data_IF_097077320072
#
_entry.id   IF_097077320072
#
_cell.length_a   1.000
_cell.length_b   1.000
_cell.length_c   1.000
_cell.angle_alpha   90.00
_cell.angle_beta   90.00
_cell.angle_gamma   90.00
#
_symmetry.space_group_name_H-M   'P 1'
#
loop_
_entity.id
_entity.type
_entity.pdbx_description
1 polymer ?
#
# COMPACT_ATOMS: atom_id res chain seq x y z
N UNK A 1 -9.78 14.13 -8.20
CA UNK A 1 -9.23 12.56 -8.80
C UNK A 1 -8.74 11.77 -7.55
N UNK A 2 -9.65 10.73 -7.31
CA UNK A 2 -9.87 9.73 -6.28
C UNK A 2 -8.01 9.05 -5.91
N UNK A 3 -7.21 9.06 -4.60
CA UNK A 3 -6.34 8.44 -4.62
C UNK A 3 -6.24 6.88 -5.69
N UNK A 4 -6.82 6.50 -4.85
CA UNK A 4 -7.05 4.97 -5.87
C UNK A 4 -7.15 4.80 -7.72
N UNK A 5 -8.16 5.69 -8.22
CA UNK A 5 -7.65 6.41 -9.12
C UNK A 5 -6.12 6.91 -10.16
N UNK A 6 -5.89 7.39 -9.15
CA UNK A 6 -4.45 8.21 -9.85
C UNK A 6 -3.73 6.96 -9.21
N UNK A 7 -3.70 5.86 -8.76
CA UNK A 7 -2.34 5.10 -8.48
C UNK A 7 -2.76 3.71 -9.26
N UNK A 8 -4.09 3.71 -9.45
CA UNK A 8 -4.23 2.26 -10.75
C UNK A 8 -4.57 2.93 -11.96
N UNK A 9 -4.01 4.36 -12.33
CA UNK A 9 -3.95 4.48 -14.12
C UNK A 9 -3.30 3.67 -14.72
N UNK A 10 -3.48 2.68 -15.66
CA UNK A 10 -2.92 2.29 -16.64
C UNK A 10 -2.04 3.39 -17.69
N UNK A 11 -2.46 4.51 -17.81
CA UNK A 11 -1.59 5.20 -18.75
C UNK A 11 -0.65 5.69 -18.20
N UNK A 12 -0.29 5.65 -16.71
CA UNK A 12 0.81 5.87 -15.69
C UNK A 12 1.66 4.49 -15.67
N UNK A 13 0.80 3.26 -14.83
CA UNK A 13 1.17 2.28 -14.13
C UNK A 13 0.75 1.12 -14.93
N UNK A 14 2.01 0.53 -15.79
CA UNK A 14 2.09 -0.70 -16.13
C UNK A 14 1.95 -1.49 -15.39
N UNK A 15 1.12 -2.48 -15.74
CA UNK A 15 0.11 -3.44 -14.80
C UNK A 15 -0.30 -2.97 -13.39
N UNK A 16 -1.27 -1.87 -13.40
CA UNK A 16 -1.24 -0.86 -12.11
C UNK A 16 -1.68 -2.10 -11.03
N UNK A 17 -2.65 -3.47 -11.03
CA UNK A 17 -3.16 -4.08 -9.91
C UNK A 17 -1.76 -4.88 -9.77
N UNK A 18 -0.35 -5.05 -10.17
CA UNK A 18 0.61 -5.84 -9.90
C UNK A 18 1.46 -5.32 -9.18
N UNK A 19 1.90 -6.09 -7.44
CA UNK A 19 2.99 -5.49 -7.35
C UNK A 19 4.23 -5.69 -8.06
N UNK A 20 4.51 -4.64 -8.40
CA UNK A 20 6.29 -4.29 -9.23
C UNK A 20 6.99 -4.03 -8.18
N UNK A 21 7.73 -3.93 -7.04
CA UNK A 21 8.42 -2.69 -6.49
C UNK A 21 9.24 -1.95 -7.38
N UNK A 22 10.07 -2.58 -8.33
CA UNK A 22 11.52 -2.52 -9.46
C UNK A 22 10.72 -1.61 -10.24
N UNK A 23 9.50 -0.86 -10.23
CA UNK A 23 9.58 0.36 -11.16
C UNK A 23 9.54 1.80 -10.43
N UNK A 24 9.90 1.31 -9.34
CA UNK A 24 10.71 2.61 -8.10
C UNK A 24 11.89 2.16 -8.22
N UNK A 25 12.72 1.08 -8.66
CA UNK A 25 13.87 1.50 -9.14
C UNK A 25 14.61 2.39 -10.25
N UNK A 26 15.81 2.84 -10.35
CA UNK A 26 16.47 3.34 -11.60
C UNK A 26 15.86 4.69 -11.62
N UNK A 27 15.58 5.44 -13.50
CA UNK A 27 14.83 6.68 -13.60
C UNK A 27 13.19 6.03 -13.37
N UNK A 28 12.92 7.23 -12.64
CA UNK A 28 11.21 7.10 -12.52
C UNK A 28 10.98 8.17 -13.12
N UNK A 29 9.60 7.91 -14.05
CA UNK A 29 8.88 8.84 -14.45
C UNK A 29 8.09 9.56 -14.15
N UNK A 30 8.24 10.87 -14.42
CA UNK A 30 7.88 12.02 -13.58
C UNK A 30 5.96 12.14 -14.12
N UNK A 31 5.32 11.09 -14.69
CA UNK A 31 3.99 10.88 -14.43
C UNK A 31 3.88 10.14 -13.15
N UNK A 32 4.26 8.99 -12.74
CA UNK A 32 3.88 8.03 -11.80
C UNK A 32 4.64 8.91 -10.48
N UNK A 33 5.52 10.22 -10.36
CA UNK A 33 5.73 10.95 -9.24
C UNK A 33 4.64 11.70 -9.25
N UNK A 34 3.98 12.47 -10.51
CA UNK A 34 3.06 13.14 -10.34
C UNK A 34 1.52 12.56 -9.71
N UNK A 35 1.58 10.71 -9.86
CA UNK A 35 0.22 10.30 -9.61
C UNK A 35 -0.38 9.60 -8.59
N UNK A 36 1.77 9.35 -7.85
CA UNK A 36 1.88 8.61 -6.93
C UNK A 36 1.48 9.92 -5.57
N UNK A 37 0.51 9.58 -4.46
CA UNK A 37 -0.70 10.47 -4.12
C UNK A 37 -0.74 9.69 -2.42
N UNK A 38 0.12 8.68 -1.79
CA UNK A 38 -0.66 8.41 -0.69
C UNK A 38 -0.85 9.06 0.26
N UNK A 39 -0.29 10.26 0.82
CA UNK A 39 -0.69 11.14 1.82
C UNK A 39 -1.02 12.61 1.58
N UNK A 40 -1.70 12.66 0.02
CA UNK A 40 -2.38 13.64 -0.92
C UNK A 40 -1.45 14.63 -1.10
N UNK A 41 -1.46 15.82 -1.52
CA UNK A 41 -0.02 16.61 -2.03
C UNK A 41 -0.60 18.26 -1.52
N UNK A 42 0.16 18.94 -1.82
CA UNK A 42 -0.18 20.53 -1.80
C UNK A 42 0.28 21.11 -0.17
N UNK A 43 -0.95 22.55 -0.14
CA UNK A 43 -0.83 22.37 1.54
C UNK A 43 -1.67 21.86 2.47
N UNK A 44 -2.71 20.87 2.06
CA UNK A 44 -3.69 19.98 2.63
C UNK A 44 -2.79 18.71 2.81
N UNK A 45 -1.84 17.90 2.23
CA UNK A 45 -0.84 16.71 2.59
C UNK A 45 -1.23 16.34 3.76
N UNK A 46 -0.92 15.08 4.41
CA UNK A 46 -0.47 14.65 5.18
C UNK A 46 0.60 15.10 6.48
N UNK A 47 0.22 15.85 7.39
CA UNK A 47 0.98 16.36 8.29
C UNK A 47 1.49 15.19 8.87
N UNK A 48 1.21 13.93 9.01
CA UNK A 48 1.81 12.90 9.85
C UNK A 48 2.55 12.02 8.36
N UNK A 49 3.20 12.53 7.35
CA UNK A 49 3.74 12.11 6.53
C UNK A 49 5.27 11.26 7.04
N UNK A 50 5.75 11.93 7.71
CA UNK A 50 6.89 11.28 8.40
C UNK A 50 6.89 10.54 9.26
N UNK A 51 6.12 10.48 10.37
CA UNK A 51 5.66 9.53 11.30
C UNK A 51 5.14 8.31 10.50
N UNK A 52 4.25 8.25 9.76
CA UNK A 52 3.93 7.07 8.65
C UNK A 52 5.19 6.42 8.50
N UNK A 53 5.94 6.98 7.49
CA UNK A 53 7.15 6.35 6.66
C UNK A 53 8.10 5.92 8.01
N UNK A 54 8.44 6.34 8.97
CA UNK A 54 9.54 6.28 10.51
C UNK A 54 8.56 4.68 10.51
N UNK A 55 7.34 4.70 11.21
CA UNK A 55 6.44 3.59 11.44
C UNK A 55 6.45 2.33 10.41
N UNK A 56 6.20 2.42 8.94
CA UNK A 56 6.54 1.43 7.96
C UNK A 56 7.99 0.87 7.88
N UNK A 57 8.72 1.79 8.27
CA UNK A 57 10.38 1.30 7.97
C UNK A 57 10.68 0.61 9.15
N UNK A 58 10.44 1.07 10.21
CA UNK A 58 10.25 -0.32 12.09
C UNK A 58 9.39 -1.36 11.60
N UNK A 59 8.48 -1.36 10.88
CA UNK A 59 7.51 -2.52 11.22
C UNK A 59 8.45 -3.25 10.16
N UNK A 60 8.42 -3.12 9.30
CA UNK A 60 8.87 -4.17 8.09
C UNK A 60 10.63 -4.27 8.49
N UNK A 61 11.45 -3.45 9.36
CA UNK A 61 12.98 -3.64 10.01
C UNK A 61 12.58 -5.03 10.95
N UNK A 62 11.56 -4.60 11.97
CA UNK A 62 10.70 -5.75 12.68
C UNK A 62 10.95 -7.00 12.03
N UNK A 63 9.87 -7.51 11.19
CA UNK A 63 9.16 -8.74 10.69
C UNK A 63 10.06 -9.06 9.69
N UNK A 64 11.47 -8.46 8.67
CA UNK A 64 12.02 -8.73 8.08
C UNK A 64 13.43 -8.89 8.47
N UNK A 65 13.77 -8.78 9.43
CA UNK A 65 15.40 -9.24 10.26
C UNK A 65 15.33 -10.25 9.94
N UNK A 66 16.91 -10.73 10.02
CA UNK A 66 16.97 -12.25 10.84
C UNK A 66 16.82 -12.31 11.98
N UNK A 67 15.83 -13.23 12.33
CA UNK A 67 15.66 -13.87 14.27
C UNK A 67 13.81 -12.85 14.03
N UNK A 68 13.54 -12.37 13.29
CA UNK A 68 12.39 -11.67 13.40
C UNK A 68 11.40 -12.94 13.15
N UNK A 69 9.85 -12.55 13.17
CA UNK A 69 8.81 -13.44 13.78
C UNK A 69 8.40 -14.52 12.47
N UNK A 70 8.82 -15.49 12.89
CA UNK A 70 8.20 -16.38 11.70
C UNK A 70 6.63 -16.52 11.26
N UNK A 71 6.24 -16.03 10.07
CA UNK A 71 4.73 -16.07 10.05
C UNK A 71 3.98 -16.86 9.03
N UNK A 72 3.06 -17.19 8.94
CA UNK A 72 2.03 -17.87 7.64
C UNK A 72 0.72 -17.32 7.66
N UNK A 73 0.31 -17.06 6.27
CA UNK A 73 -0.47 -16.78 6.10
C UNK A 73 -1.87 -17.20 7.09
N UNK A 74 -3.21 -16.73 7.65
CA UNK A 74 -4.09 -17.45 8.02
C UNK A 74 -5.62 -17.28 7.51
N UNK A 75 -6.07 -17.84 6.91
CA UNK A 75 -7.75 -17.45 6.52
C UNK A 75 -7.68 -16.42 5.78
N UNK A 76 -6.59 -16.02 5.01
CA UNK A 76 -6.59 -14.48 4.41
C UNK A 76 -6.19 -14.70 2.81
N UNK A 77 -7.02 -14.25 2.12
CA UNK A 77 -7.23 -14.14 0.85
C UNK A 77 -6.79 -12.69 -0.07
N UNK A 78 -6.44 -12.01 -1.00
CA UNK A 78 -6.30 -10.83 -1.94
C UNK A 78 -7.53 -10.20 -1.63
N UNK A 79 -8.46 -10.56 -1.52
CA UNK A 79 -9.81 -10.23 -1.35
C UNK A 79 -10.43 -9.54 0.46
N UNK A 80 -9.45 -9.84 0.86
CA UNK A 80 -9.30 -8.98 2.32
C UNK A 80 -8.48 -8.16 2.30
N UNK A 81 -7.95 -7.67 1.35
CA UNK A 81 -7.47 -6.43 1.54
C UNK A 81 -7.34 -5.24 0.20
N UNK A 82 -8.03 -5.85 -1.16
CA UNK A 82 -7.95 -5.27 -2.10
C UNK A 82 -9.50 -4.52 -1.81
N UNK A 83 -9.59 -3.27 -2.80
CA UNK A 83 -10.46 -2.30 -2.68
C UNK A 83 -11.69 -2.97 -3.37
N UNK A 84 -12.91 -3.02 -2.07
CA UNK A 84 -14.14 -3.44 -2.56
C UNK A 84 -15.21 -2.33 -2.95
N UNK A 85 -14.87 -1.71 -1.67
CA UNK A 85 -16.44 -0.48 -1.34
C UNK A 85 -15.75 1.05 -1.09
N UNK A 86 -16.37 1.42 -1.43
CA UNK A 86 -15.95 3.24 -1.70
C UNK A 86 -16.92 3.48 -0.12
N UNK A 87 -15.74 4.35 0.47
CA UNK A 87 -17.22 5.22 1.88
C UNK A 87 -16.18 6.25 1.91
N UNK A 88 -15.39 6.74 2.99
CA UNK A 88 -14.55 7.74 3.40
C UNK A 88 -13.29 7.44 2.79
N UNK A 89 -13.19 6.07 3.27
CA UNK A 89 -11.28 5.80 2.92
C UNK A 89 -12.26 4.24 1.82
N UNK A 90 -11.31 3.96 0.92
CA UNK A 90 -11.59 2.24 0.20
C UNK A 90 -11.35 1.42 1.30
N UNK A 91 -12.76 0.28 1.38
CA UNK A 91 -12.24 -1.08 2.38
C UNK A 91 -12.20 -2.08 1.52
N UNK A 92 -11.74 -2.81 2.21
CA UNK A 92 -12.27 -4.63 1.63
C UNK A 92 -13.58 -5.12 1.58
N UNK A 93 -14.17 -6.45 1.06
CA UNK A 93 -15.36 -6.81 1.12
C UNK A 93 -15.58 -6.79 2.94
N UNK A 94 -17.07 -6.29 3.04
CA UNK A 94 -17.72 -5.83 4.31
C UNK A 94 -17.58 -7.14 5.34
N UNK A 95 -17.64 -8.57 4.70
CA UNK A 95 -17.04 -9.63 5.62
C UNK A 95 -15.72 -9.89 5.68
N UNK A 96 -14.85 -9.16 5.61
CA UNK A 96 -13.35 -9.53 5.76
C UNK A 96 -12.99 -9.35 7.51
N UNK A 97 -12.07 -9.95 7.39
CA UNK A 97 -11.51 -9.83 8.69
C UNK A 97 -10.16 -9.46 8.68
N UNK A 98 -9.66 -8.75 7.97
CA UNK A 98 -8.44 -8.33 7.90
C UNK A 98 -7.44 -8.96 7.43
N UNK A 99 -6.09 -8.48 7.28
CA UNK A 99 -5.06 -9.33 7.27
C UNK A 99 -4.52 -10.25 8.51
N UNK A 100 -4.73 -11.36 8.30
CA UNK A 100 -4.55 -12.42 9.74
C UNK A 100 -3.38 -13.45 8.96
N UNK A 101 -2.06 -13.44 10.13
CA UNK A 101 -1.07 -14.21 10.08
C UNK A 101 -0.97 -14.72 11.27
N UNK A 102 -0.56 -16.49 11.20
CA UNK A 102 -0.49 -17.09 12.73
C UNK A 102 1.19 -17.11 13.00
N UNK A 103 1.90 -16.72 14.24
CA UNK A 103 3.18 -16.85 14.67
C UNK A 103 3.59 -18.51 14.51
N UNK A 104 4.76 -18.84 14.31
CA UNK A 104 5.29 -19.99 14.45
C UNK A 104 6.48 -19.98 15.30
#
# INVERSE_FOLDING_TARGET
MGAYLMHTDPAVFVEPFSFIPERWLGEIDPHMNRNFVPFTKGSRNCLGINLAYAEMYIALGILLRPGGPNMQIFETDESDVAQAVDFLMPVPKLDSRGTRVMLL
#
